data_IF_408937399720
#
_entry.id   IF_408937399720
#
_cell.length_a   1.000
_cell.length_b   1.000
_cell.length_c   1.000
_cell.angle_alpha   90.00
_cell.angle_beta   90.00
_cell.angle_gamma   90.00
#
_symmetry.space_group_name_H-M   'P 1'
#
loop_
_entity.id
_entity.type
_entity.pdbx_description
1 polymer ?
#
# COMPACT_ATOMS: atom_id res chain seq x y z
N UNK A 1 10.04 -5.30 -11.51
CA UNK A 1 9.70 -5.66 -10.17
C UNK A 1 8.72 -6.21 -9.89
N UNK A 2 9.05 -7.10 -9.30
CA UNK A 2 7.67 -7.74 -8.75
C UNK A 2 7.73 -7.66 -7.01
N UNK A 3 6.61 -7.91 -6.27
CA UNK A 3 6.28 -7.15 -4.94
C UNK A 3 6.95 -6.09 -4.51
N UNK A 4 7.82 -5.34 -4.58
CA UNK A 4 7.80 -4.46 -4.43
C UNK A 4 7.95 -3.08 -5.47
N UNK A 5 6.74 -3.02 -6.29
CA UNK A 5 6.56 -2.36 -7.28
C UNK A 5 6.47 -0.86 -7.15
N UNK A 6 6.49 0.09 -5.79
CA UNK A 6 6.54 1.03 -4.88
C UNK A 6 8.42 1.94 -5.61
N UNK A 7 9.37 1.06 -5.76
CA UNK A 7 10.30 1.22 -6.48
C UNK A 7 10.64 0.75 -7.71
N UNK A 8 9.50 0.83 -8.84
CA UNK A 8 9.86 0.18 -9.71
C UNK A 8 10.33 1.32 -10.89
N UNK A 9 10.39 2.63 -10.33
CA UNK A 9 10.86 3.59 -10.93
C UNK A 9 12.26 3.82 -10.88
N UNK A 10 12.94 3.85 -9.56
CA UNK A 10 14.05 4.41 -8.92
C UNK A 10 13.91 2.98 -8.00
N UNK A 11 15.37 1.91 -7.77
CA UNK A 11 15.47 1.12 -6.28
C UNK A 11 16.64 1.02 -6.44
N UNK A 12 17.57 0.58 -5.24
CA UNK A 12 18.67 -0.21 -4.87
C UNK A 12 18.92 -1.00 -5.32
N UNK A 13 17.52 -2.12 -4.77
CA UNK A 13 17.82 -3.41 -4.86
C UNK A 13 17.66 -3.84 -6.51
N UNK A 14 17.93 -5.52 -6.32
CA UNK A 14 17.47 -6.52 -7.61
C UNK A 14 16.74 -7.27 -7.09
N UNK A 15 15.68 -7.92 -8.21
CA UNK A 15 15.26 -8.54 -8.20
C UNK A 15 15.33 -9.73 -7.80
N UNK A 16 16.65 -10.42 -7.25
CA UNK A 16 16.93 -11.03 -6.98
C UNK A 16 16.93 -11.59 -5.70
N UNK A 17 17.23 -10.22 -4.79
CA UNK A 17 17.17 -9.68 -3.96
C UNK A 17 15.35 -10.04 -3.16
N UNK A 18 14.41 -9.43 -3.67
CA UNK A 18 13.30 -9.39 -3.71
C UNK A 18 13.08 -10.60 -3.50
N UNK A 19 13.34 -11.55 -4.60
CA UNK A 19 13.03 -13.34 -4.85
C UNK A 19 13.26 -13.85 -3.22
N UNK A 20 14.77 -13.60 -2.68
CA UNK A 20 14.93 -14.09 -1.65
C UNK A 20 14.41 -13.19 -0.03
N UNK A 21 14.18 -11.98 -0.39
CA UNK A 21 13.23 -11.52 0.98
C UNK A 21 12.11 -11.79 0.83
N UNK A 22 11.74 -12.18 -0.25
CA UNK A 22 9.89 -12.68 -0.04
C UNK A 22 10.09 -14.36 -0.17
N UNK A 23 10.76 -14.74 -0.38
CA UNK A 23 10.74 -16.58 -0.53
C UNK A 23 10.31 -17.77 0.94
N UNK A 24 10.31 -16.87 1.76
CA UNK A 24 9.85 -17.51 2.54
C UNK A 24 8.36 -16.65 3.70
N UNK A 25 8.05 -15.20 3.04
CA UNK A 25 7.43 -14.56 3.71
C UNK A 25 5.95 -15.34 3.15
N UNK A 26 5.24 -16.03 4.29
CA UNK A 26 4.04 -16.19 4.39
C UNK A 26 3.17 -14.99 5.06
N UNK A 27 1.94 -15.15 4.48
CA UNK A 27 0.68 -14.33 4.75
C UNK A 27 0.72 -14.35 6.26
N UNK A 28 0.43 -13.94 7.09
CA UNK A 28 0.04 -13.78 8.69
C UNK A 28 -1.62 -15.03 9.09
N UNK A 29 -1.50 -15.97 10.05
CA UNK A 29 -3.32 -16.20 9.81
C UNK A 29 -4.04 -15.32 10.31
N UNK A 30 -5.09 -14.84 9.30
CA UNK A 30 -6.08 -14.16 9.85
C UNK A 30 -5.35 -12.49 9.90
N UNK A 31 -4.48 -12.41 8.71
CA UNK A 31 -4.21 -10.93 8.06
C UNK A 31 -5.08 -10.48 7.46
N UNK A 32 -5.45 -9.59 7.14
CA UNK A 32 -6.20 -8.75 6.49
C UNK A 32 -5.69 -8.29 4.96
N UNK A 33 -6.04 -7.37 3.86
CA UNK A 33 -5.01 -7.21 2.94
C UNK A 33 -4.41 -6.04 2.74
N UNK A 34 -4.87 -4.89 3.68
CA UNK A 34 -4.37 -3.98 4.36
C UNK A 34 -3.11 -4.44 5.13
N UNK A 35 -2.89 -5.71 5.93
CA UNK A 35 -1.99 -6.05 6.95
C UNK A 35 -1.10 -6.49 5.95
N UNK A 36 -1.18 -7.50 5.56
CA UNK A 36 -0.24 -7.98 3.92
C UNK A 36 0.80 -6.83 3.34
N UNK A 37 -0.23 -5.46 2.53
CA UNK A 37 0.04 -4.35 2.27
C UNK A 37 1.05 -3.74 2.71
N UNK A 38 1.08 -3.71 4.18
CA UNK A 38 1.75 -2.50 5.12
C UNK A 38 3.13 -3.38 5.65
N UNK A 39 2.90 -4.93 5.35
CA UNK A 39 4.08 -5.91 6.03
C UNK A 39 5.17 -5.94 5.14
N UNK A 40 4.49 -5.80 3.45
CA UNK A 40 5.02 -6.24 2.55
C UNK A 40 6.08 -4.98 1.98
N UNK A 41 4.94 -3.84 2.05
CA UNK A 41 5.61 -2.50 1.99
C UNK A 41 6.95 -2.67 3.08
N UNK A 42 6.85 -2.87 4.15
CA UNK A 42 7.97 -2.52 4.83
C UNK A 42 9.32 -3.66 4.59
N UNK A 43 9.01 -4.65 4.05
CA UNK A 43 9.66 -5.26 3.38
C UNK A 43 10.77 -4.66 2.16
N UNK A 44 10.34 -4.23 2.01
CA UNK A 44 10.50 -3.10 0.37
C UNK A 44 11.59 -2.39 0.98
N UNK A 45 11.87 -1.77 2.13
CA UNK A 45 13.06 -1.24 2.72
C UNK A 45 14.35 -0.77 1.97
N UNK A 46 14.32 -2.27 1.64
CA UNK A 46 16.12 -2.17 0.83
C UNK A 46 16.06 -2.04 -0.59
N UNK A 47 14.94 -1.74 -1.26
CA UNK A 47 14.76 -1.21 -2.42
C UNK A 47 15.13 -0.10 -2.43
N UNK A 48 14.60 0.95 -1.37
CA UNK A 48 14.80 2.31 -1.32
C UNK A 48 15.84 3.55 -1.82
N UNK A 49 15.60 4.32 -2.79
CA UNK A 49 17.34 5.12 -3.42
C UNK A 49 17.13 5.45 -1.78
N UNK A 50 16.83 6.19 -1.07
CA UNK A 50 17.10 6.71 0.52
C UNK A 50 17.21 6.26 1.35
N UNK A 51 17.69 4.82 1.33
CA UNK A 51 18.15 4.06 2.18
C UNK A 51 19.21 4.23 3.11
N UNK A 52 20.10 5.00 2.88
CA UNK A 52 20.95 5.36 3.24
C UNK A 52 20.55 6.60 4.80
N UNK A 53 19.81 6.95 4.47
CA UNK A 53 18.66 7.34 6.01
C UNK A 53 18.33 6.86 7.29
N UNK A 54 18.05 5.34 6.89
CA UNK A 54 17.37 4.68 7.69
C UNK A 54 17.89 3.35 7.84
N UNK A 55 18.44 3.20 7.17
CA UNK A 55 19.29 1.52 7.39
C UNK A 55 20.35 1.78 7.76
N UNK A 56 21.40 1.97 8.79
CA UNK A 56 22.24 2.19 9.23
C UNK A 56 22.81 0.86 9.85
N UNK A 57 24.06 0.25 10.02
CA UNK A 57 25.12 -0.50 10.61
C UNK A 57 24.13 -2.06 10.36
N UNK A 58 23.14 -2.30 9.29
CA UNK A 58 22.73 -3.80 9.28
C UNK A 58 21.22 -2.91 10.20
N UNK A 59 20.95 -1.86 10.40
CA UNK A 59 19.42 -2.13 11.46
C UNK A 59 19.10 -1.05 10.64
N UNK A 60 17.80 -1.32 10.43
CA UNK A 60 16.42 -0.74 10.02
C UNK A 60 15.64 -0.13 10.71
N UNK A 61 15.47 1.56 11.05
CA UNK A 61 15.05 2.32 11.48
C UNK A 61 13.61 2.52 10.89
N UNK A 62 12.15 2.72 11.65
CA UNK A 62 11.53 2.49 11.50
C UNK A 62 10.42 3.82 12.25
N UNK A 63 9.39 4.86 11.48
CA UNK A 63 9.12 5.54 12.33
C UNK A 63 7.68 5.09 12.89
N UNK A 64 7.92 5.34 14.50
CA UNK A 64 6.72 5.19 15.00
C UNK A 64 5.07 5.05 14.52
N UNK A 65 5.25 5.75 13.86
CA UNK A 65 3.44 5.80 13.28
C UNK A 65 3.42 5.12 12.02
N UNK A 66 4.42 4.37 11.22
CA UNK A 66 4.13 3.66 10.22
C UNK A 66 4.28 1.67 11.22
N UNK A 67 4.51 1.69 12.26
CA UNK A 67 4.61 0.71 13.19
C UNK A 67 3.07 0.46 14.00
N UNK A 68 2.75 2.05 13.97
CA UNK A 68 1.59 1.91 14.61
C UNK A 68 0.16 1.88 13.76
N UNK A 69 0.80 1.90 12.43
CA UNK A 69 -0.24 1.75 10.88
C UNK A 69 -0.24 0.29 10.79
N UNK A 70 1.21 -0.79 10.79
CA UNK A 70 1.24 -2.06 10.87
C UNK A 70 0.60 -2.88 11.58
N UNK A 71 0.59 -2.11 13.25
CA UNK A 71 -0.22 -2.71 13.91
C UNK A 71 -2.00 -2.84 14.10
N UNK A 72 -2.31 -1.76 13.90
CA UNK A 72 -3.69 -1.49 13.82
C UNK A 72 -4.21 -1.90 12.41
N UNK A 73 -3.85 -2.66 11.61
CA UNK A 73 -4.32 -3.52 10.75
C UNK A 73 -4.58 -4.64 10.82
N UNK A 74 -2.67 -4.98 11.54
CA UNK A 74 -2.49 -6.44 11.72
C UNK A 74 -3.38 -7.04 12.92
N UNK A 75 -3.39 -6.14 14.13
CA UNK A 75 -4.12 -6.66 15.21
C UNK A 75 -4.36 -7.92 15.68
N UNK A 76 -5.59 -8.17 14.82
CA UNK A 76 -6.40 -9.64 14.84
C UNK A 76 -5.84 -10.88 14.24
N UNK A 77 -4.40 -10.64 13.10
CA UNK A 77 -3.71 -11.71 12.70
C UNK A 77 -3.14 -12.59 13.66
N UNK A 78 -2.70 -13.99 13.87
CA UNK A 78 -2.04 -14.54 14.48
C UNK A 78 -0.52 -14.43 14.49
N UNK A 79 0.42 -14.46 15.71
CA UNK A 79 2.10 -14.08 15.43
C UNK A 79 1.80 -15.41 16.84
N UNK A 80 2.65 -16.40 16.36
CA UNK A 80 3.55 -17.44 17.14
C UNK A 80 2.17 -17.82 18.00
N UNK A 81 0.94 -18.02 17.60
CA UNK A 81 -0.37 -18.47 17.89
C UNK A 81 -0.91 -17.62 19.08
N UNK A 82 -0.49 -16.79 18.92
CA UNK A 82 -1.58 -15.67 19.67
C UNK A 82 -1.86 -14.57 18.52
N UNK A 83 -2.62 -13.17 18.95
CA UNK A 83 -3.19 -12.48 18.42
C UNK A 83 -2.21 -11.75 18.79
N UNK A 84 -2.18 -10.83 17.88
CA UNK A 84 -0.88 -9.64 17.60
C UNK A 84 -0.72 -8.44 18.75
N UNK A 85 -1.92 -7.91 18.69
CA UNK A 85 -3.22 -7.06 19.78
C UNK A 85 -2.53 -7.51 21.52
N UNK A 86 -2.38 -8.81 21.41
CA UNK A 86 -2.41 -9.26 22.80
C UNK A 86 -1.32 -9.58 23.31
N UNK A 87 0.02 -9.32 22.29
CA UNK A 87 1.27 -9.23 22.15
C UNK A 87 1.59 -8.03 22.82
N UNK A 88 1.37 -6.82 22.04
CA UNK A 88 2.10 -6.13 21.97
C UNK A 88 0.96 -4.68 22.27
N UNK A 89 1.51 -3.78 22.98
CA UNK A 89 0.53 -2.68 23.32
C UNK A 89 0.43 -1.05 22.55
N UNK A 90 1.31 -1.16 21.47
CA UNK A 90 1.33 -0.28 20.74
C UNK A 90 2.45 -0.33 19.44
N UNK A 91 2.51 0.06 18.16
CA UNK A 91 2.90 0.05 17.25
C UNK A 91 4.68 -0.37 17.42
N UNK A 92 5.56 1.13 18.11
CA UNK A 92 6.97 1.17 18.41
C UNK A 92 7.08 -0.70 19.02
N UNK A 93 6.56 -0.95 20.70
CA UNK A 93 6.82 -2.37 20.72
C UNK A 93 6.75 -3.79 19.72
N UNK A 94 5.58 -3.51 18.61
CA UNK A 94 5.57 -4.63 17.49
C UNK A 94 6.78 -4.66 17.03
N UNK A 95 7.27 -3.23 16.56
CA UNK A 95 8.56 -3.23 15.38
C UNK A 95 9.83 -3.83 15.99
N UNK A 96 10.07 -2.71 17.74
CA UNK A 96 11.42 -3.63 18.91
C UNK A 96 11.11 -4.97 18.87
N UNK A 97 9.89 -5.30 19.27
CA UNK A 97 9.79 -7.22 18.68
C UNK A 97 10.05 -8.00 17.59
N UNK A 98 10.15 -7.30 16.77
CA UNK A 98 11.53 -7.59 15.26
C UNK A 98 12.10 -7.16 14.99
N UNK A 99 13.01 -6.78 16.31
CA UNK A 99 14.55 -6.35 15.81
C UNK A 99 14.67 -5.30 14.95
N UNK A 100 13.44 -4.11 15.08
CA UNK A 100 13.70 -2.96 14.59
C UNK A 100 13.94 -1.97 15.56
N UNK A 101 14.75 -0.84 15.26
CA UNK A 101 14.98 0.35 15.44
C UNK A 101 13.71 1.45 15.26
N UNK A 102 13.04 2.03 16.57
CA UNK A 102 12.03 2.93 15.84
C UNK A 102 12.40 4.49 16.64
N UNK A 103 12.20 5.65 15.67
CA UNK A 103 12.08 6.66 15.60
C UNK A 103 10.76 7.73 15.17
N UNK A 104 10.49 8.61 15.44
CA UNK A 104 9.40 9.93 15.13
C UNK A 104 9.72 10.04 13.64
N UNK A 105 8.57 10.52 13.07
CA UNK A 105 8.67 10.59 11.37
C UNK A 105 9.27 11.94 10.86
N UNK A 106 9.11 12.66 12.57
CA UNK A 106 9.66 14.12 12.40
C UNK A 106 11.11 14.46 12.54
N UNK A 107 11.49 13.44 13.21
CA UNK A 107 13.15 13.21 13.09
C UNK A 107 13.76 12.95 12.23
N UNK A 108 13.02 12.84 10.39
CA UNK A 108 13.59 12.21 9.38
C UNK A 108 14.36 11.18 9.66
N UNK A 109 14.88 10.12 10.26
CA UNK A 109 15.79 9.61 10.05
C UNK A 109 15.12 8.13 10.10
N UNK A 110 13.96 8.25 9.55
CA UNK A 110 13.08 6.78 10.04
C UNK A 110 12.35 6.33 8.76
N UNK A 111 12.23 4.97 8.39
CA UNK A 111 11.62 4.42 7.50
C UNK A 111 9.67 4.66 7.19
N UNK A 112 9.24 5.28 6.22
CA UNK A 112 7.54 5.41 6.15
C UNK A 112 7.05 5.00 5.28
N UNK A 113 5.67 4.45 5.77
CA UNK A 113 4.64 4.38 4.40
C UNK A 113 4.69 5.93 3.66
N UNK A 114 4.90 5.73 2.30
CA UNK A 114 4.62 6.52 1.32
C UNK A 114 3.10 5.95 0.53
N UNK A 115 2.26 6.80 0.98
CA UNK A 115 0.58 6.76 0.09
C UNK A 115 1.08 6.88 -1.01
N UNK A 116 1.79 7.87 -1.39
CA UNK A 116 1.96 8.81 -3.04
C UNK A 116 2.39 7.41 -3.53
N UNK A 117 3.02 6.72 -3.54
CA UNK A 117 3.63 5.65 -4.40
C UNK A 117 2.82 4.83 -4.42
N UNK A 118 1.26 4.66 -3.55
CA UNK A 118 0.97 3.36 -3.19
C UNK A 118 -0.54 3.75 -4.50
N UNK A 119 -0.56 2.98 -5.57
CA UNK A 119 -1.07 2.96 -7.06
C UNK A 119 -2.44 2.22 -6.91
N UNK A 120 -2.04 1.29 -5.65
CA UNK A 120 -3.47 0.18 -5.71
C UNK A 120 -4.99 0.90 -4.86
N UNK A 121 -4.78 2.24 -4.43
CA UNK A 121 -6.15 3.13 -4.14
C UNK A 121 -6.94 3.81 -5.50
N UNK A 122 -6.21 3.59 -6.62
CA UNK A 122 -7.03 3.76 -7.70
C UNK A 122 -7.26 3.23 -8.37
N UNK A 123 -8.84 3.05 -7.59
CA UNK A 123 -10.21 2.85 -8.01
C UNK A 123 -11.41 3.59 -7.18
N UNK A 124 -11.02 4.97 -6.62
CA UNK A 124 -12.19 5.50 -6.45
C UNK A 124 -12.68 6.03 -8.06
N UNK A 125 -13.10 5.21 -8.50
CA UNK A 125 -13.98 5.64 -10.06
C UNK A 125 -14.72 6.69 -9.49
N UNK A 126 -14.74 7.83 -10.28
CA UNK A 126 -15.41 9.48 -10.03
C UNK A 126 -16.60 8.54 -10.91
N UNK A 127 -17.82 8.31 -10.45
CA UNK A 127 -19.38 8.54 -10.74
C UNK A 127 -19.57 9.97 -11.46
N UNK A 128 -19.07 9.98 -12.89
CA UNK A 128 -19.23 10.98 -13.41
C UNK A 128 -20.56 10.79 -13.74
N UNK A 129 -21.67 11.08 -12.94
CA UNK A 129 -23.08 10.79 -13.54
C UNK A 129 -23.39 11.43 -14.78
N UNK A 130 -23.54 10.12 -15.44
CA UNK A 130 -23.93 9.88 -17.01
C UNK A 130 -25.76 9.70 -16.42
N UNK A 131 -26.34 11.07 -16.29
CA UNK A 131 -27.50 11.40 -16.71
C UNK A 131 -27.69 12.79 -17.53
N UNK A 132 -27.34 12.40 -18.77
CA UNK A 132 -26.88 13.86 -19.41
C UNK A 132 -27.28 13.55 -20.83
N UNK A 133 -27.10 12.29 -21.81
CA UNK A 133 -27.03 11.91 -22.70
C UNK A 133 -27.94 11.30 -23.27
N UNK A 134 -29.21 11.06 -22.94
CA UNK A 134 -30.72 10.31 -23.24
C UNK A 134 -31.12 11.26 -24.25
N UNK A 135 -31.13 12.87 -24.06
CA UNK A 135 -31.92 14.00 -24.85
C UNK A 135 -31.26 14.05 -26.05
N UNK A 136 -30.03 13.91 -26.60
CA UNK A 136 -29.90 14.34 -28.27
C UNK A 136 -29.88 13.07 -29.01
N UNK A 137 -29.97 11.71 -29.03
CA UNK A 137 -30.79 10.73 -29.99
C UNK A 137 -32.01 10.97 -29.67
N UNK A 138 -33.25 11.03 -29.38
CA UNK A 138 -34.30 11.63 -29.19
C UNK A 138 -35.00 12.87 -30.30
N UNK A 139 -33.84 13.65 -30.45
CA UNK A 139 -33.90 15.07 -31.64
C UNK A 139 -33.31 14.50 -32.73
N UNK A 140 -32.50 13.48 -32.61
CA UNK A 140 -32.03 12.94 -34.65
C UNK A 140 -33.46 12.27 -34.63
N UNK A 141 -33.73 11.20 -34.19
CA UNK A 141 -35.18 10.54 -34.66
C UNK A 141 -36.17 11.12 -35.22
N UNK A 142 -36.70 12.16 -34.37
CA UNK A 142 -37.72 13.11 -34.72
C UNK A 142 -37.54 14.25 -36.17
N UNK A 143 -36.24 14.88 -36.21
CA UNK A 143 -35.94 15.42 -37.76
C UNK A 143 -36.04 14.74 -38.84
N UNK A 144 -36.25 12.74 -38.56
CA UNK A 144 -35.68 12.19 -39.48
C UNK A 144 -37.31 11.69 -39.77
N UNK A 145 -37.76 11.72 -38.87
CA UNK A 145 -39.70 11.28 -39.06
C UNK A 145 -40.51 12.53 -39.71
N UNK A 146 -39.85 13.77 -39.86
CA UNK A 146 -40.73 15.28 -39.79
C UNK A 146 -40.00 15.03 -41.87
N UNK A 147 -38.93 14.91 -42.08
CA UNK A 147 -38.41 14.75 -43.44
C UNK A 147 -38.98 13.92 -44.21
N UNK A 148 -39.37 12.27 -43.90
CA UNK A 148 -39.98 11.08 -44.72
C UNK A 148 -41.62 11.79 -44.57
N UNK A 149 -42.19 12.71 -44.09
CA UNK A 149 -43.71 12.86 -44.73
C UNK A 149 -44.35 14.41 -45.73
N UNK A 150 -42.66 14.43 -46.34
CA UNK A 150 -43.22 15.69 -47.01
C UNK A 150 -42.60 15.00 -48.19
N UNK A 151 -42.37 13.94 -49.15
CA UNK A 151 -42.58 13.29 -50.23
C UNK A 151 -43.82 12.81 -50.88
#
# INVERSE_FOLDING_TARGET
>A
MKNCTWYKEESCCTQIEIDETFKNMKPLQGSTPACQRHVNYLMCYICSPHQYIFYIYQKLTVCEEFCDAILTHCQDAILKGSRIKDLHSNGAQFCKSRNLEVDRKENGNCFYFDETEDNTLGSSGSFISQVGILSLTILCFLIQLSVAGLY
#
